data_IF_570629804723
#
_entry.id   IF_570629804723
#
_cell.length_a   1.000
_cell.length_b   1.000
_cell.length_c   1.000
_cell.angle_alpha   90.00
_cell.angle_beta   90.00
_cell.angle_gamma   90.00
#
_symmetry.space_group_name_H-M   'P 1'
#
loop_
_entity.id
_entity.type
_entity.pdbx_description
1 polymer ?
#
# COMPACT_ATOMS: atom_id res chain seq x y z
N UNK A 1 1.15 1.78 6.54
CA UNK A 1 1.24 1.76 7.93
C UNK A 1 1.30 2.99 8.53
N UNK A 2 1.37 4.24 8.09
CA UNK A 2 0.95 5.30 8.48
C UNK A 2 -0.66 5.43 9.26
N UNK A 3 -1.71 4.70 8.69
CA UNK A 3 -3.01 5.21 9.36
C UNK A 3 -2.89 3.69 10.75
N UNK A 4 -2.47 3.10 10.46
CA UNK A 4 -2.39 2.12 11.43
C UNK A 4 -1.43 2.25 12.92
N UNK A 5 -0.48 2.99 12.63
CA UNK A 5 0.19 3.84 13.48
C UNK A 5 -0.54 4.81 14.07
N UNK A 6 -1.38 5.76 13.54
CA UNK A 6 -2.00 6.38 14.70
C UNK A 6 -3.44 6.18 14.67
N UNK A 7 -3.60 4.70 14.33
CA UNK A 7 -5.20 4.53 14.77
C UNK A 7 -4.77 3.07 16.09
N UNK A 8 -3.87 2.80 15.44
CA UNK A 8 -3.78 1.77 16.01
C UNK A 8 -1.54 0.95 17.08
N UNK A 9 -1.97 2.33 17.17
CA UNK A 9 -0.32 2.45 18.17
C UNK A 9 -0.05 0.81 18.84
N UNK A 10 -0.71 0.55 19.70
CA UNK A 10 -0.82 -0.95 20.68
C UNK A 10 -0.09 -2.28 19.33
N UNK A 11 -0.66 -1.93 18.54
CA UNK A 11 -1.05 -3.44 17.34
C UNK A 11 0.11 -2.90 16.58
N UNK A 12 0.57 -1.63 16.03
CA UNK A 12 1.90 -1.28 15.41
C UNK A 12 3.16 -1.75 16.13
N UNK A 13 3.20 -1.45 17.20
CA UNK A 13 4.39 -1.41 18.53
C UNK A 13 4.31 -2.90 18.36
N UNK A 14 3.76 -4.07 18.33
CA UNK A 14 4.00 -5.65 18.38
C UNK A 14 4.08 -6.01 17.30
N UNK A 15 3.86 -5.23 15.79
CA UNK A 15 3.89 -6.08 14.44
C UNK A 15 5.81 -5.39 14.68
N UNK A 16 6.25 -4.20 14.89
CA UNK A 16 7.19 -3.75 14.76
C UNK A 16 8.55 -4.54 15.54
N UNK A 17 8.03 -4.76 17.10
CA UNK A 17 8.59 -5.90 17.47
C UNK A 17 8.42 -6.99 17.07
N UNK A 18 7.86 -8.15 16.34
CA UNK A 18 8.03 -9.09 15.70
C UNK A 18 8.34 -9.38 14.26
N UNK A 19 8.54 -8.07 13.33
CA UNK A 19 9.21 -8.09 12.30
C UNK A 19 8.08 -8.40 11.70
N UNK A 20 6.45 -7.51 11.76
CA UNK A 20 5.74 -8.33 10.92
C UNK A 20 5.45 -6.75 9.95
N UNK A 21 5.32 -7.86 8.39
CA UNK A 21 5.69 -6.66 7.20
C UNK A 21 3.86 -6.35 7.03
N UNK A 22 2.98 -5.39 7.57
CA UNK A 22 2.11 -5.61 7.51
C UNK A 22 1.31 -5.78 6.09
N UNK A 23 2.60 -5.08 4.66
CA UNK A 23 2.16 -5.07 3.46
C UNK A 23 1.95 -5.89 2.84
N UNK A 24 2.44 -7.11 2.98
CA UNK A 24 2.19 -8.65 2.64
C UNK A 24 0.82 -9.53 2.61
N UNK A 25 -0.01 -9.28 3.94
CA UNK A 25 -0.92 -9.13 4.14
C UNK A 25 -2.11 -7.61 3.22
N UNK A 26 -2.12 -6.79 3.47
CA UNK A 26 -2.76 -5.69 3.08
C UNK A 26 -2.95 -5.62 1.68
N UNK A 27 -1.44 -5.90 0.97
CA UNK A 27 -1.66 -5.90 -0.37
C UNK A 27 -2.39 -6.61 -1.33
N UNK A 28 -3.04 -7.44 -1.51
CA UNK A 28 -3.90 -8.03 -1.50
C UNK A 28 -5.45 -7.79 -1.64
N UNK A 29 -5.50 -7.26 -0.29
CA UNK A 29 -6.90 -6.70 0.03
C UNK A 29 -7.29 -5.36 -1.12
N UNK A 30 -6.45 -5.03 -1.19
CA UNK A 30 -6.06 -3.37 -1.65
C UNK A 30 -6.38 -3.50 -3.40
N UNK A 31 -5.52 -4.61 -4.15
CA UNK A 31 -5.55 -4.91 -5.18
C UNK A 31 -6.96 -5.51 -5.79
N UNK A 32 -7.40 -6.75 -4.76
CA UNK A 32 -8.77 -7.46 -5.65
C UNK A 32 -10.21 -6.80 -4.39
N UNK A 33 -9.79 -5.44 -3.42
CA UNK A 33 -10.97 -5.05 -2.80
C UNK A 33 -11.91 -6.36 -1.75
N UNK A 34 -10.91 -6.81 -1.14
CA UNK A 34 -11.26 -7.80 -0.26
C UNK A 34 -11.85 -9.29 -0.76
N UNK A 35 -12.48 -8.90 -2.44
CA UNK A 35 -13.09 -10.41 -2.91
C UNK A 35 -12.53 -11.61 -2.26
N UNK A 36 -11.45 -12.01 -2.36
CA UNK A 36 -11.57 -13.28 -1.78
C UNK A 36 -10.66 -13.53 -0.52
N UNK A 37 -10.94 -12.24 0.31
CA UNK A 37 -10.58 -12.09 1.64
C UNK A 37 -11.80 -12.53 2.91
N UNK A 38 -12.98 -11.70 2.27
CA UNK A 38 -14.35 -11.54 3.61
C UNK A 38 -14.99 -12.76 3.01
N UNK A 39 -15.81 -13.09 3.76
CA UNK A 39 -17.59 -14.09 3.49
C UNK A 39 -18.47 -13.19 2.83
N UNK A 40 -19.20 -13.45 2.16
CA UNK A 40 -19.61 -13.02 0.48
C UNK A 40 -20.40 -12.25 1.48
N UNK A 41 -21.48 -12.31 2.86
CA UNK A 41 -22.36 -11.13 3.78
C UNK A 41 -21.54 -9.88 3.86
N UNK A 42 -20.28 -10.16 4.55
CA UNK A 42 -19.36 -8.91 4.84
C UNK A 42 -18.84 -8.04 3.70
N UNK A 43 -18.67 -8.65 2.35
CA UNK A 43 -18.11 -8.48 1.37
C UNK A 43 -19.33 -7.53 0.85
N UNK A 44 -20.14 -8.14 0.43
CA UNK A 44 -21.29 -7.17 -0.20
C UNK A 44 -21.71 -5.85 0.91
N UNK A 45 -21.48 -5.78 1.79
CA UNK A 45 -21.40 -4.41 2.65
C UNK A 45 -20.15 -3.30 2.67
N UNK A 46 -19.25 -4.10 2.42
CA UNK A 46 -18.11 -3.41 1.85
C UNK A 46 -18.29 -2.96 0.77
N UNK A 47 -18.79 -3.46 -0.42
CA UNK A 47 -19.10 -3.44 -1.41
C UNK A 47 -20.18 -2.41 -1.76
N UNK A 48 -20.98 -2.46 -0.79
CA UNK A 48 -22.35 -1.26 -0.87
C UNK A 48 -21.42 0.08 -0.49
N UNK A 49 -20.47 0.28 0.60
CA UNK A 49 -20.02 1.37 1.08
C UNK A 49 -18.91 1.94 -0.10
N UNK A 50 -18.08 1.12 -0.74
CA UNK A 50 -17.09 1.37 -1.18
C UNK A 50 -17.90 1.48 -2.90
N UNK A 51 -18.95 1.37 -3.65
CA UNK A 51 -19.65 1.83 -4.43
C UNK A 51 -20.44 3.37 -4.24
N UNK A 52 -20.76 3.36 -3.02
CA UNK A 52 -21.28 5.04 -2.55
C UNK A 52 -20.09 6.24 -2.14
N UNK A 53 -19.24 5.47 -1.42
CA UNK A 53 -18.28 6.34 -1.08
C UNK A 53 -16.79 6.56 -1.40
N UNK A 54 -16.77 5.42 -2.35
CA UNK A 54 -15.60 5.44 -3.05
C UNK A 54 -13.90 4.55 -2.19
N UNK A 55 -13.48 4.85 -2.51
CA UNK A 55 -12.10 3.59 -2.47
C UNK A 55 -11.20 3.90 -0.92
N UNK A 56 -12.10 5.28 -0.05
CA UNK A 56 -11.52 5.18 0.81
C UNK A 56 -12.24 4.38 1.99
N UNK A 57 -13.09 3.79 1.78
CA UNK A 57 -13.88 2.62 2.44
C UNK A 57 -12.94 1.43 2.63
N UNK A 58 -11.97 0.88 1.34
CA UNK A 58 -11.09 -0.50 1.79
C UNK A 58 -10.69 0.01 2.68
N UNK A 59 -9.84 1.44 2.95
CA UNK A 59 -8.94 2.05 3.94
C UNK A 59 -9.41 1.35 5.08
N UNK A 60 -10.45 2.33 5.42
CA UNK A 60 -11.32 2.40 6.63
C UNK A 60 -11.73 1.06 7.16
N UNK A 61 -12.49 -0.07 6.41
CA UNK A 61 -12.40 -1.52 6.71
C UNK A 61 -11.13 -2.40 6.78
N UNK A 62 -9.85 -1.76 5.74
CA UNK A 62 -8.73 -2.55 6.89
C UNK A 62 -8.52 -2.51 8.24
N UNK A 63 -8.68 -1.13 8.51
CA UNK A 63 -8.17 -0.45 9.68
C UNK A 63 -9.16 -1.27 10.81
N UNK A 64 -10.46 -1.77 10.51
CA UNK A 64 -11.61 -2.25 11.34
C UNK A 64 -11.59 -3.59 11.42
N UNK A 65 -10.87 -4.01 10.48
CA UNK A 65 -10.42 -5.40 10.70
C UNK A 65 -9.74 -5.85 12.16
N UNK A 66 -8.05 -5.25 11.63
CA UNK A 66 -7.22 -5.05 12.56
C UNK A 66 -7.60 -5.15 13.82
N UNK A 67 -8.52 -4.07 14.16
CA UNK A 67 -9.29 -3.13 15.42
C UNK A 67 -9.67 -4.52 15.59
N UNK A 68 -10.78 -5.20 15.08
CA UNK A 68 -12.06 -5.95 15.43
C UNK A 68 -10.42 -7.26 16.28
N UNK A 69 -9.55 -7.69 15.63
CA UNK A 69 -9.11 -8.78 16.15
C UNK A 69 -7.96 -8.37 16.61
N UNK A 70 -7.67 -7.07 17.04
CA UNK A 70 -6.57 -6.35 17.58
C UNK A 70 -5.68 -7.46 19.08
N UNK A 71 -6.97 -7.74 20.08
CA UNK A 71 -6.93 -7.94 21.14
C UNK A 71 -6.31 -9.68 21.14
N UNK A 72 -6.48 -10.30 20.09
CA UNK A 72 -6.29 -11.71 19.60
C UNK A 72 -4.66 -11.53 19.25
N UNK A 73 -4.67 -10.86 18.57
CA UNK A 73 -3.31 -10.50 17.59
C UNK A 73 -1.96 -10.39 18.43
N UNK A 74 -2.68 -9.44 19.73
CA UNK A 74 -1.59 -9.21 20.87
C UNK A 74 -1.72 -10.12 22.15
N UNK A 75 -2.11 -11.67 22.27
CA UNK A 75 -1.87 -12.10 22.61
C UNK A 75 -0.86 -13.31 22.54
N UNK A 76 -0.71 -13.45 20.70
CA UNK A 76 0.34 -13.80 19.98
C UNK A 76 2.09 -13.40 20.26
N UNK A 77 2.77 -14.43 20.72
CA UNK A 77 4.16 -13.55 20.74
C UNK A 77 5.18 -14.24 20.50
N UNK A 78 5.16 -14.96 19.08
CA UNK A 78 5.82 -15.84 17.68
C UNK A 78 5.41 -15.11 16.74
N UNK A 79 6.14 -14.40 15.70
CA UNK A 79 6.17 -14.10 14.49
C UNK A 79 5.57 -14.72 13.60
N UNK A 80 6.13 -16.17 13.46
CA UNK A 80 5.16 -17.26 12.42
C UNK A 80 3.71 -16.92 12.66
N UNK A 81 3.56 -17.82 13.96
CA UNK A 81 1.99 -17.74 14.61
C UNK A 81 1.42 -16.18 14.38
N UNK A 82 2.03 -15.17 14.18
CA UNK A 82 1.26 -13.46 14.20
C UNK A 82 1.29 -14.16 12.45
N UNK A 83 1.78 -14.41 11.69
CA UNK A 83 1.19 -14.66 10.14
C UNK A 83 0.61 -15.92 10.12
N UNK A 84 0.44 -16.40 10.42
CA UNK A 84 -0.33 -17.68 10.21
C UNK A 84 -1.84 -17.34 10.51
N UNK A 85 -1.79 -16.88 11.72
CA UNK A 85 -3.31 -16.12 12.16
C UNK A 85 -3.57 -15.01 11.02
N UNK A 86 -2.75 -13.67 10.78
CA UNK A 86 -3.00 -12.47 9.58
C UNK A 86 -3.55 -13.34 8.17
N UNK A 87 -3.33 -14.45 8.11
CA UNK A 87 -3.54 -15.11 6.51
C UNK A 87 -5.07 -15.37 6.88
N UNK A 88 -5.96 -15.99 7.63
CA UNK A 88 -7.04 -16.46 8.22
C UNK A 88 -7.67 -15.66 8.71
N UNK A 89 -7.67 -14.67 9.57
CA UNK A 89 -8.38 -13.62 10.59
C UNK A 89 -9.03 -13.26 9.51
N UNK A 90 -9.26 -12.44 8.34
CA UNK A 90 -10.01 -12.13 7.78
C UNK A 90 -11.63 -12.98 7.66
N UNK A 91 -11.23 -13.85 7.49
CA UNK A 91 -12.60 -15.21 7.38
C UNK A 91 -12.95 -15.29 8.77
N UNK A 92 -12.36 -15.50 9.81
CA UNK A 92 -12.35 -15.12 11.19
C UNK A 92 -13.72 -14.52 11.63
N UNK A 93 -14.08 -12.89 11.18
CA UNK A 93 -15.76 -12.12 11.11
C UNK A 93 -16.54 -12.65 11.01
N UNK A 94 -17.06 -13.28 11.76
CA UNK A 94 -18.62 -13.15 12.22
C UNK A 94 -19.27 -11.88 11.77
N UNK A 95 -18.78 -11.15 12.70
CA UNK A 95 -19.97 -9.87 12.89
C UNK A 95 -19.88 -9.04 11.75
N UNK A 96 -20.69 -8.57 10.79
CA UNK A 96 -20.32 -7.76 10.10
C UNK A 96 -20.83 -6.35 10.32
N UNK A 97 -21.77 -6.54 11.13
CA UNK A 97 -22.36 -5.37 11.58
C UNK A 97 -21.22 -4.39 12.88
N UNK A 98 -20.79 -5.58 13.94
CA UNK A 98 -20.16 -4.94 14.74
C UNK A 98 -18.57 -4.39 13.85
N UNK A 99 -18.35 -4.77 12.60
CA UNK A 99 -16.97 -4.32 11.54
C UNK A 99 -17.42 -3.00 11.39
N UNK A 100 -18.93 -3.09 10.25
CA UNK A 100 -19.16 -1.75 9.87
C UNK A 100 -19.40 -0.43 11.09
N UNK A 101 -19.88 -0.95 12.43
CA UNK A 101 -19.23 0.01 13.50
C UNK A 101 -18.14 0.88 14.24
N UNK A 102 -17.33 -0.47 13.84
CA UNK A 102 -15.66 0.28 14.11
C UNK A 102 -15.51 1.13 13.11
N UNK A 103 -15.60 0.66 11.65
CA UNK A 103 -14.97 0.90 10.27
C UNK A 103 -15.58 2.54 10.52
N UNK A 104 -16.86 2.91 10.57
CA UNK A 104 -17.64 3.99 10.44
C UNK A 104 -17.83 4.95 11.28
N UNK A 105 -17.71 4.40 12.67
CA UNK A 105 -17.81 5.33 14.08
C UNK A 105 -16.43 4.90 14.78
N UNK A 106 -15.42 4.19 14.70
CA UNK A 106 -14.85 4.18 15.85
C UNK A 106 -13.74 4.84 15.25
N UNK A 107 -13.22 4.00 14.15
CA UNK A 107 -12.46 4.70 13.14
C UNK A 107 -12.91 6.26 12.62
N UNK A 108 -11.99 7.48 13.26
CA UNK A 108 -13.30 8.59 12.82
C UNK A 108 -13.49 8.42 11.00
N UNK A 109 -14.39 8.64 10.55
CA UNK A 109 -14.74 8.87 9.13
C UNK A 109 -13.69 9.75 8.81
N UNK A 110 -13.04 9.20 7.85
CA UNK A 110 -11.73 9.82 7.19
C UNK A 110 -12.52 11.06 6.22
N UNK A 111 -12.44 12.33 6.77
CA UNK A 111 -13.25 13.37 6.08
C UNK A 111 -12.50 13.94 4.23
N UNK A 112 -13.46 13.71 3.70
CA UNK A 112 -12.74 13.90 2.49
C UNK A 112 -11.99 15.06 2.02
N UNK A 113 -12.46 15.93 3.11
CA UNK A 113 -11.34 17.17 2.78
C UNK A 113 -9.95 16.70 2.97
N UNK A 114 -9.54 16.24 4.39
CA UNK A 114 -8.20 15.31 4.82
C UNK A 114 -7.68 14.36 3.91
N UNK A 115 -8.27 13.96 3.17
CA UNK A 115 -7.87 12.45 1.78
C UNK A 115 -7.37 13.30 0.17
N UNK A 116 -8.22 14.35 0.10
CA UNK A 116 -7.89 15.23 -1.18
C UNK A 116 -7.02 16.22 -0.91
N UNK A 117 -7.00 16.62 0.51
CA UNK A 117 -5.48 17.83 0.77
C UNK A 117 -4.27 16.82 0.67
N UNK A 118 -4.13 15.74 1.38
CA UNK A 118 -3.42 14.63 1.36
C UNK A 118 -3.17 14.47 -0.27
N UNK A 119 -3.80 14.05 -0.91
CA UNK A 119 -3.73 13.87 -2.40
C UNK A 119 -3.22 15.09 -3.59
N UNK A 120 -3.47 15.81 -2.50
CA UNK A 120 -3.38 17.54 -3.28
C UNK A 120 -1.52 17.30 -3.34
N UNK A 121 -1.29 17.07 -1.80
CA UNK A 121 -0.11 17.86 -1.61
C UNK A 121 1.03 16.30 -2.54
N UNK A 122 0.56 15.30 -1.94
CA UNK A 122 1.90 14.18 -2.63
C UNK A 122 1.87 14.30 -4.04
N UNK A 123 0.32 14.80 -4.61
CA UNK A 123 0.48 14.76 -6.59
C UNK A 123 1.27 16.10 -6.52
N UNK A 124 1.25 17.18 -6.03
CA UNK A 124 2.17 18.26 -6.20
C UNK A 124 3.76 17.65 -6.23
N UNK A 125 3.91 17.35 -5.23
CA UNK A 125 5.65 16.48 -5.14
C UNK A 125 6.18 15.25 -6.59
N UNK A 126 5.13 14.51 -6.99
CA UNK A 126 5.35 14.25 -7.86
C UNK A 126 5.45 14.92 -8.96
N UNK A 127 4.27 15.81 -9.70
CA UNK A 127 4.19 16.21 -10.84
C UNK A 127 5.82 17.46 -10.57
N UNK A 128 6.27 17.67 -9.75
CA UNK A 128 7.57 18.79 -10.07
C UNK A 128 8.45 17.48 -10.33
N UNK A 129 8.77 16.55 -9.64
CA UNK A 129 9.71 15.58 -9.85
C UNK A 129 9.34 14.81 -11.41
N UNK A 130 8.16 14.64 -11.94
CA UNK A 130 8.46 14.54 -13.46
C UNK A 130 8.74 15.48 -14.29
N UNK A 131 8.93 16.65 -13.92
CA UNK A 131 9.20 18.02 -14.62
C UNK A 131 10.38 18.02 -14.63
N UNK A 132 11.29 17.68 -13.05
CA UNK A 132 12.71 17.85 -13.31
C UNK A 132 13.00 16.62 -14.33
N UNK A 133 12.69 15.38 -14.09
CA UNK A 133 12.95 14.31 -15.12
C UNK A 133 13.11 14.65 -16.78
N UNK A 134 11.70 15.65 -16.59
CA UNK A 134 11.24 15.54 -18.24
C UNK A 134 12.55 16.60 -18.99
N UNK A 135 13.48 17.47 -18.47
CA UNK A 135 14.18 18.11 -18.29
C UNK A 135 15.56 17.63 -18.64
N UNK A 136 15.57 17.08 -17.22
CA UNK A 136 16.96 15.77 -17.28
C UNK A 136 16.80 15.26 -18.93
N UNK A 137 15.66 14.13 -19.01
CA UNK A 137 15.77 13.76 -20.72
C UNK A 137 15.93 14.88 -21.14
N UNK A 138 15.41 16.16 -21.54
CA UNK A 138 15.38 16.60 -22.96
C UNK A 138 16.78 17.15 -23.03
N UNK A 139 17.41 17.56 -21.77
CA UNK A 139 18.99 17.89 -21.99
C UNK A 139 19.66 16.71 -22.22
N UNK A 140 19.20 15.77 -21.96
CA UNK A 140 20.20 14.37 -22.13
C UNK A 140 19.88 13.74 -23.66
N UNK A 141 18.81 14.01 -24.55
CA UNK A 141 18.07 13.76 -25.88
C UNK A 141 18.82 15.09 -26.95
N UNK A 142 18.75 16.30 -26.06
CA UNK A 142 19.26 16.98 -27.04
C UNK A 142 21.29 16.82 -27.00
N UNK A 143 21.92 16.71 -26.11
CA UNK A 143 23.63 16.64 -26.13
C UNK A 143 23.82 15.34 -26.60
N UNK A 144 22.51 14.04 -26.68
CA UNK A 144 22.92 12.92 -27.54
C UNK A 144 22.46 13.18 -29.07
N UNK A 145 21.79 13.99 -29.31
CA UNK A 145 21.38 14.73 -30.83
C UNK A 145 22.27 15.58 -31.25
N UNK A 146 23.22 16.34 -30.09
CA UNK A 146 24.26 17.29 -30.66
C UNK A 146 25.71 16.43 -30.99
N UNK A 147 25.69 14.85 -29.76
CA UNK A 147 26.50 14.48 -30.12
C UNK A 147 26.18 12.96 -31.41
N UNK A 148 26.08 13.92 -32.44
CA UNK A 148 25.98 12.71 -33.80
C UNK A 148 26.61 11.72 -33.79
N UNK A 149 26.00 10.42 -34.89
CA UNK A 149 26.88 9.20 -34.53
C UNK A 149 28.03 8.87 -34.84
N UNK A 150 28.77 8.90 -34.18
CA UNK A 150 30.39 8.34 -33.39
C UNK A 150 29.90 7.44 -32.10
N UNK A 151 29.46 6.68 -32.50
CA UNK A 151 29.56 4.92 -31.13
C UNK A 151 29.67 3.95 -32.13
N UNK A 152 29.82 3.52 -32.85
CA UNK A 152 29.63 2.11 -33.80
C UNK A 152 30.69 1.84 -34.66
N UNK A 153 31.93 2.58 -34.88
CA UNK A 153 33.67 1.90 -35.25
C UNK A 153 34.23 2.01 -34.25
N UNK A 154 34.70 1.15 -33.25
CA UNK A 154 36.11 0.71 -33.00
C UNK A 154 35.66 -0.69 -31.96
N UNK A 155 34.96 -1.47 -32.66
CA UNK A 155 35.05 -2.50 -32.26
C UNK A 155 35.56 -3.81 -33.37
N UNK A 156 37.03 -4.29 -33.52
CA UNK A 156 37.45 -4.73 -34.77
C UNK A 156 38.41 -3.84 -35.10
N UNK A 157 39.83 -3.91 -34.48
CA UNK A 157 41.06 -4.37 -35.21
C UNK A 157 42.17 -3.93 -34.01
N UNK A 158 42.88 -4.72 -33.75
CA UNK A 158 44.26 -4.82 -32.84
C UNK A 158 43.96 -5.35 -31.70
N UNK A 159 43.69 -6.82 -31.86
CA UNK A 159 44.97 -7.61 -31.16
C UNK A 159 45.79 -8.36 -32.23
N UNK A 160 46.24 -8.12 -33.26
CA UNK A 160 47.47 -8.83 -33.74
C UNK A 160 49.16 -7.90 -33.32
N UNK A 161 50.16 -8.56 -32.55
CA UNK A 161 51.09 -8.56 -32.36
C UNK A 161 51.62 -8.03 -30.88
N UNK A 162 51.90 -7.86 -29.47
CA UNK A 162 53.52 -9.16 -29.14
C UNK A 162 53.52 -9.04 -28.12
N UNK A 163 52.95 -10.33 -26.98
CA UNK A 163 54.44 -11.01 -26.87
C UNK A 163 54.64 -12.12 -26.59
#
# INVERSE_FOLDING_TARGET
KDFLSEKLPRLMAHFEQYRIDVSLITFNWFLVAFVDSLVSDILLRVWDAFLYEGTKVIFRYALAIFKYNEEEILRIHDSVEIYQYLRFFTRMITDGRKLMNIAFNDLNPFPMKLLRNRRSMHREELEAELCELEKIKAAYVKERAEQGPQDLKEVGSEEEEEI
#
